data_IF_600677967794
#
_entry.id   IF_600677967794
#
_cell.length_a   1.000
_cell.length_b   1.000
_cell.length_c   1.000
_cell.angle_alpha   90.00
_cell.angle_beta   90.00
_cell.angle_gamma   90.00
#
_symmetry.space_group_name_H-M   'P 1'
#
loop_
_entity.id
_entity.type
_entity.pdbx_description
1 polymer ?
#
# COMPACT_ATOMS: atom_id res chain seq x y z
N UNK A 1 9.51 22.53 46.41
CA UNK A 1 10.40 22.71 45.30
C UNK A 1 8.98 21.29 44.59
N UNK A 2 8.69 21.92 43.80
CA UNK A 2 7.57 21.51 42.72
C UNK A 2 8.14 20.58 41.61
N UNK A 3 8.21 19.64 41.34
CA UNK A 3 8.81 18.58 40.45
C UNK A 3 7.46 18.69 39.32
N UNK A 4 7.91 19.91 38.22
CA UNK A 4 7.02 19.90 36.52
C UNK A 4 7.34 18.44 35.81
N UNK A 5 6.29 17.94 35.99
CA UNK A 5 6.12 17.04 35.06
C UNK A 5 6.01 17.15 33.34
N UNK A 6 7.02 17.14 32.73
CA UNK A 6 7.31 17.30 31.28
C UNK A 6 6.62 16.21 30.37
N UNK A 7 5.49 16.98 29.86
CA UNK A 7 4.27 17.17 29.00
C UNK A 7 5.06 16.11 27.83
N UNK A 8 4.93 14.96 27.74
CA UNK A 8 5.91 14.27 26.30
C UNK A 8 4.99 14.72 24.75
N UNK A 9 5.51 15.42 23.92
CA UNK A 9 5.22 15.98 23.09
C UNK A 9 4.51 14.97 22.17
N UNK A 10 3.56 14.65 22.21
CA UNK A 10 2.49 13.50 21.20
C UNK A 10 1.94 14.16 20.56
N UNK A 11 1.23 15.40 21.05
CA UNK A 11 0.70 16.30 19.99
C UNK A 11 1.20 16.92 18.71
N UNK A 12 2.80 16.77 18.43
CA UNK A 12 3.39 17.49 17.59
C UNK A 12 3.13 17.18 16.00
N UNK A 13 2.26 15.87 16.15
CA UNK A 13 2.05 15.28 14.45
C UNK A 13 0.73 16.08 14.13
N UNK A 14 -0.10 16.08 14.72
CA UNK A 14 -1.35 16.56 13.83
C UNK A 14 -1.26 17.93 13.34
N UNK A 15 0.00 19.27 12.98
CA UNK A 15 0.03 19.65 12.16
C UNK A 15 1.17 19.51 10.90
N UNK A 16 0.92 18.44 10.44
CA UNK A 16 1.79 18.60 9.21
C UNK A 16 0.76 18.79 8.13
N UNK A 17 1.07 20.42 7.05
CA UNK A 17 0.03 20.77 6.10
C UNK A 17 0.45 19.86 4.97
N UNK A 18 -0.95 19.42 4.89
CA UNK A 18 -1.22 18.51 3.71
C UNK A 18 -1.06 19.29 2.49
N UNK A 19 0.28 19.36 1.69
CA UNK A 19 0.46 20.43 0.57
C UNK A 19 -0.95 20.21 -0.72
N UNK A 20 -1.36 21.39 -0.92
CA UNK A 20 -3.21 21.29 -1.86
C UNK A 20 -2.71 20.05 -3.00
N UNK A 21 -1.69 19.56 -3.34
CA UNK A 21 -1.51 18.69 -4.70
C UNK A 21 -2.51 17.37 -4.54
N UNK A 22 -2.96 16.98 -2.91
CA UNK A 22 -3.76 15.70 -3.11
C UNK A 22 -5.06 16.45 -3.59
N UNK A 23 -5.32 16.03 -4.73
CA UNK A 23 -6.85 15.81 -5.59
C UNK A 23 -7.23 14.39 -5.21
N UNK A 24 -8.32 14.77 -4.22
CA UNK A 24 -9.08 13.37 -3.50
C UNK A 24 -9.93 13.43 -4.96
N UNK A 25 -10.50 12.32 -5.47
CA UNK A 25 -11.92 12.17 -6.37
C UNK A 25 -12.87 10.94 -5.14
N UNK A 26 -14.28 11.27 -4.83
CA UNK A 26 -15.28 10.93 -4.45
C UNK A 26 -15.05 9.52 -5.17
N UNK A 27 -15.66 8.25 -4.10
CA UNK A 27 -16.03 7.54 -5.11
C UNK A 27 -17.63 8.02 -5.40
N UNK A 28 -17.87 7.65 -7.35
CA UNK A 28 -19.00 7.83 -7.19
C UNK A 28 -19.29 9.61 -7.80
N UNK A 29 -18.34 10.23 -7.45
CA UNK A 29 -18.39 12.06 -7.92
C UNK A 29 -18.14 11.77 -9.48
N UNK A 30 -18.30 12.40 -10.47
CA UNK A 30 -18.30 12.42 -11.52
C UNK A 30 -17.11 13.38 -12.09
N UNK A 31 -15.70 12.97 -11.97
CA UNK A 31 -14.83 13.47 -12.57
C UNK A 31 -14.27 12.83 -13.68
N UNK A 32 -14.41 13.63 -14.75
CA UNK A 32 -14.49 12.66 -15.75
C UNK A 32 -13.04 11.80 -15.90
N UNK A 33 -13.43 10.56 -16.60
CA UNK A 33 -12.48 9.46 -16.38
C UNK A 33 -10.53 9.74 -17.47
N UNK A 34 -11.12 11.33 -18.25
CA UNK A 34 -9.61 11.80 -18.56
C UNK A 34 -9.24 12.70 -17.46
N UNK A 35 -10.00 13.32 -16.67
CA UNK A 35 -9.44 14.28 -15.42
C UNK A 35 -8.78 13.37 -14.62
N UNK A 36 -9.30 12.43 -14.27
CA UNK A 36 -8.03 11.15 -13.58
C UNK A 36 -7.18 10.72 -14.33
N UNK A 37 -7.44 10.57 -15.43
CA UNK A 37 -5.86 9.67 -15.89
C UNK A 37 -5.03 10.98 -16.21
N UNK A 38 -5.52 12.14 -16.39
CA UNK A 38 -4.69 13.38 -16.57
C UNK A 38 -3.79 13.54 -15.52
N UNK A 39 -4.47 13.12 -14.04
CA UNK A 39 -3.65 13.73 -12.94
C UNK A 39 -2.86 12.66 -12.78
N UNK A 40 -3.10 11.35 -12.45
CA UNK A 40 -2.31 10.39 -12.63
C UNK A 40 -0.90 10.09 -13.39
N UNK A 41 -1.47 10.64 -14.31
CA UNK A 41 -0.18 10.85 -15.42
C UNK A 41 0.77 11.62 -14.63
N UNK A 42 0.39 12.69 -14.26
CA UNK A 42 0.99 14.19 -13.95
C UNK A 42 1.82 13.56 -12.51
N UNK A 43 0.83 12.87 -11.54
CA UNK A 43 1.31 12.69 -10.05
C UNK A 43 1.76 11.41 -9.82
N UNK A 44 1.66 10.29 -10.66
CA UNK A 44 1.88 8.76 -10.11
C UNK A 44 1.14 8.57 -9.17
N UNK A 45 -0.19 9.16 -8.91
CA UNK A 45 -0.94 8.58 -7.71
C UNK A 45 -2.09 9.13 -7.40
N UNK A 46 -3.48 8.41 -7.24
CA UNK A 46 -4.83 9.09 -7.32
C UNK A 46 -5.83 8.20 -5.82
N UNK A 47 -6.24 9.31 -5.03
CA UNK A 47 -7.03 8.70 -4.21
C UNK A 47 -8.64 8.60 -4.29
N UNK A 48 -9.19 7.62 -4.84
CA UNK A 48 -10.66 7.22 -4.60
C UNK A 48 -11.58 7.16 -2.53
N UNK A 49 -12.07 8.22 -2.70
CA UNK A 49 -12.54 7.85 -0.97
C UNK A 49 -13.69 7.31 -1.11
N UNK A 50 -13.80 6.26 0.04
CA UNK A 50 -15.01 5.70 0.43
C UNK A 50 -15.89 4.72 -0.44
N UNK A 51 -14.77 3.86 -1.10
CA UNK A 51 -14.83 3.08 -1.99
C UNK A 51 -15.72 1.74 -1.66
N UNK A 52 -15.00 1.22 -0.27
CA UNK A 52 -15.68 0.59 0.47
C UNK A 52 -16.45 0.90 1.41
N UNK A 53 -17.82 0.06 1.47
CA UNK A 53 -18.83 0.05 2.47
C UNK A 53 -18.49 -0.17 3.97
N UNK A 54 -18.88 0.17 4.62
CA UNK A 54 -18.27 -0.77 6.11
C UNK A 54 -18.54 -2.16 6.76
N UNK A 55 -19.87 -2.59 5.57
CA UNK A 55 -20.08 -4.23 5.44
C UNK A 55 -19.04 -4.60 4.84
N UNK A 56 -18.73 -4.11 4.16
CA UNK A 56 -17.56 -5.08 2.83
C UNK A 56 -15.89 -4.32 3.45
N UNK A 57 -16.01 -3.79 4.71
CA UNK A 57 -14.67 -3.51 5.21
C UNK A 57 -14.97 -4.77 6.57
N UNK A 58 -15.90 -4.95 7.28
CA UNK A 58 -16.49 -5.56 8.30
C UNK A 58 -15.96 -7.32 8.16
N UNK A 59 -16.06 -7.76 6.55
CA UNK A 59 -16.04 -9.09 5.80
C UNK A 59 -14.45 -9.38 6.13
N UNK A 60 -13.91 -8.47 4.83
CA UNK A 60 -12.43 -8.68 5.00
C UNK A 60 -11.80 -8.56 6.23
N UNK A 61 -12.16 -7.40 7.50
CA UNK A 61 -11.43 -7.59 8.66
C UNK A 61 -12.33 -9.13 9.49
N UNK A 62 -12.82 -9.94 9.28
CA UNK A 62 -13.42 -10.68 9.77
C UNK A 62 -12.40 -11.83 8.98
N UNK A 63 -12.23 -11.75 7.76
CA UNK A 63 -11.63 -12.90 6.58
C UNK A 63 -9.88 -13.27 7.17
N UNK A 64 -9.60 -11.12 7.01
CA UNK A 64 -8.25 -11.49 7.65
C UNK A 64 -8.06 -11.75 9.27
N UNK A 65 -8.28 -11.73 9.47
CA UNK A 65 -8.33 -12.26 11.33
C UNK A 65 -8.42 -13.92 10.87
N UNK A 66 -9.52 -14.32 10.13
CA UNK A 66 -9.54 -15.94 9.90
C UNK A 66 -8.49 -16.86 9.14
N UNK A 67 -8.12 -15.68 8.41
CA UNK A 67 -6.89 -16.07 7.69
C UNK A 67 -5.22 -16.30 8.76
N UNK A 68 -5.22 -15.13 9.45
CA UNK A 68 -4.02 -14.64 10.13
C UNK A 68 -4.17 -15.82 11.09
N UNK A 69 -5.22 -16.13 11.98
CA UNK A 69 -5.33 -16.97 12.95
C UNK A 69 -5.14 -18.11 12.74
N UNK A 70 -5.30 -19.06 11.26
CA UNK A 70 -4.73 -20.50 11.08
C UNK A 70 -3.42 -19.92 10.67
N UNK A 71 -2.85 -19.74 10.75
CA UNK A 71 -1.06 -19.36 10.58
C UNK A 71 -0.39 -19.17 12.21
N UNK A 72 -0.58 -19.77 13.23
CA UNK A 72 -0.57 -19.08 14.26
C UNK A 72 0.90 -20.21 14.88
N UNK A 73 0.82 -21.48 14.26
CA UNK A 73 1.81 -22.84 13.75
C UNK A 73 2.76 -22.39 12.70
N UNK A 74 4.09 -21.81 13.23
CA UNK A 74 5.00 -20.68 12.73
C UNK A 74 6.23 -21.44 11.94
N UNK A 75 5.86 -23.00 11.91
CA UNK A 75 6.85 -24.04 10.98
C UNK A 75 5.61 -23.95 9.73
N UNK A 76 4.63 -23.43 9.63
CA UNK A 76 3.87 -23.82 8.43
C UNK A 76 3.73 -21.87 7.80
N UNK A 77 5.06 -20.91 8.07
CA UNK A 77 5.55 -20.12 7.22
C UNK A 77 5.46 -20.58 6.12
N UNK A 78 4.42 -20.52 5.15
CA UNK A 78 4.76 -20.10 3.62
C UNK A 78 5.03 -18.89 3.33
N UNK A 79 5.74 -19.66 1.45
CA UNK A 79 5.93 -18.30 0.78
C UNK A 79 4.96 -17.15 0.96
N UNK A 80 5.60 -15.66 0.98
CA UNK A 80 4.59 -14.91 0.72
C UNK A 80 4.34 -14.13 2.28
N UNK A 81 4.33 -14.87 3.50
CA UNK A 81 3.88 -14.29 4.57
C UNK A 81 5.29 -13.98 5.27
N UNK A 82 5.43 -12.78 5.93
CA UNK A 82 6.51 -11.95 6.95
C UNK A 82 6.13 -11.37 7.98
N UNK A 83 6.63 -11.62 9.06
CA UNK A 83 6.51 -10.84 10.78
C UNK A 83 7.28 -9.91 10.83
N UNK A 84 7.10 -9.33 12.18
CA UNK A 84 7.97 -8.44 11.92
C UNK A 84 8.62 -9.44 13.56
N UNK A 85 10.03 -8.70 13.63
CA UNK A 85 11.16 -8.95 14.63
C UNK A 85 10.19 -9.49 15.44
N UNK A 86 10.52 -11.39 15.96
CA UNK A 86 10.19 -11.72 17.10
C UNK A 86 10.36 -11.49 18.40
N UNK A 87 11.38 -10.54 18.65
CA UNK A 87 11.93 -9.82 19.99
C UNK A 87 10.86 -8.51 20.28
N UNK A 88 10.49 -8.20 19.43
CA UNK A 88 9.69 -7.23 19.49
C UNK A 88 7.79 -7.30 19.54
N UNK A 89 7.61 -8.74 19.48
CA UNK A 89 6.47 -9.45 20.08
C UNK A 89 6.00 -9.04 21.24
N UNK A 90 4.30 -8.44 21.18
CA UNK A 90 3.64 -8.43 22.37
C UNK A 90 3.47 -9.35 23.22
N UNK A 91 3.29 -10.61 22.02
CA UNK A 91 3.19 -12.03 23.11
C UNK A 91 4.20 -13.35 22.24
N UNK A 92 5.20 -13.54 22.69
CA UNK A 92 6.20 -14.47 22.28
C UNK A 92 5.45 -15.80 21.20
N UNK A 93 4.12 -16.13 21.52
CA UNK A 93 3.78 -17.31 20.87
C UNK A 93 2.29 -16.48 19.73
N UNK A 94 2.55 -15.46 19.74
CA UNK A 94 2.17 -14.98 18.70
C UNK A 94 2.70 -14.23 17.63
N UNK A 95 2.74 -14.73 16.68
CA UNK A 95 3.75 -13.94 15.50
C UNK A 95 2.84 -12.31 14.90
N UNK A 96 3.55 -11.95 14.52
CA UNK A 96 2.80 -10.18 14.54
C UNK A 96 3.18 -10.17 13.16
N UNK A 97 2.03 -10.45 12.27
CA UNK A 97 2.34 -10.40 10.80
C UNK A 97 2.90 -8.76 9.82
N UNK A 98 3.63 -8.90 9.58
CA UNK A 98 3.69 -7.81 8.65
C UNK A 98 3.02 -7.73 7.05
N UNK A 99 3.04 -8.53 6.32
CA UNK A 99 2.74 -9.02 5.29
C UNK A 99 2.32 -10.44 5.05
N UNK A 100 0.70 -10.99 4.56
CA UNK A 100 0.12 -11.78 3.92
C UNK A 100 -0.39 -11.82 3.00
N UNK A 101 0.62 -12.56 2.15
CA UNK A 101 0.32 -12.80 0.38
C UNK A 101 -0.92 -14.20 -0.05
N UNK A 102 -1.18 -14.01 -0.96
CA UNK A 102 -2.46 -15.20 -1.61
C UNK A 102 -3.53 -14.68 -0.83
N UNK A 103 -4.16 -13.57 -0.98
CA UNK A 103 -5.56 -12.89 -0.52
C UNK A 103 -6.39 -13.12 -1.34
N UNK A 104 -6.20 -13.54 -2.82
CA UNK A 104 -7.18 -13.77 -3.67
C UNK A 104 -7.46 -15.12 -3.69
N UNK A 105 -6.69 -15.98 -3.29
CA UNK A 105 -6.91 -17.82 -3.38
C UNK A 105 -7.69 -18.06 -1.64
N UNK A 106 -7.48 -17.34 -0.91
CA UNK A 106 -7.56 -17.35 0.78
C UNK A 106 -8.70 -16.97 0.47
N UNK A 107 -9.74 -16.05 0.26
CA UNK A 107 -10.90 -15.30 0.47
C UNK A 107 -11.67 -14.92 -0.61
N UNK A 108 -12.99 -14.88 -0.96
CA UNK A 108 -13.92 -14.68 -1.69
C UNK A 108 -14.14 -13.18 -1.25
N UNK A 109 -14.17 -12.64 -0.66
CA UNK A 109 -13.81 -11.08 0.03
C UNK A 109 -12.85 -10.19 -0.72
N UNK A 110 -11.60 -10.80 -0.64
CA UNK A 110 -10.57 -10.10 -1.16
C UNK A 110 -10.51 -10.18 -2.51
N UNK A 111 -11.26 -11.60 -3.22
CA UNK A 111 -11.10 -11.86 -4.56
C UNK A 111 -12.28 -10.86 -5.36
N UNK A 112 -13.02 -10.31 -4.13
CA UNK A 112 -14.26 -9.53 -4.49
C UNK A 112 -13.79 -7.92 -5.03
N UNK A 113 -12.97 -7.88 -3.85
CA UNK A 113 -12.44 -6.63 -3.72
C UNK A 113 -10.96 -6.17 -4.93
N UNK A 114 -10.63 -7.54 -5.14
CA UNK A 114 -9.14 -7.29 -6.55
C UNK A 114 -10.31 -6.59 -7.92
N UNK A 115 -11.54 -7.15 -7.82
CA UNK A 115 -12.22 -6.90 -9.28
C UNK A 115 -12.98 -5.22 -8.87
N UNK A 116 -13.16 -5.22 -7.99
CA UNK A 116 -13.55 -4.09 -7.67
C UNK A 116 -14.07 -2.73 -8.81
N UNK A 117 -15.25 -2.47 -8.81
CA UNK A 117 -15.60 -1.99 -10.39
C UNK A 117 -14.68 -0.77 -10.35
N UNK A 118 -14.85 0.31 -8.90
CA UNK A 118 -13.86 1.67 -9.37
C UNK A 118 -12.51 1.26 -9.85
N UNK A 119 -11.88 0.42 -8.94
CA UNK A 119 -10.75 0.11 -9.40
C UNK A 119 -10.37 -0.55 -11.00
N UNK A 120 -11.33 -1.78 -11.45
CA UNK A 120 -10.79 -1.88 -12.69
C UNK A 120 -11.39 -0.94 -13.81
N UNK A 121 -12.33 -0.13 -13.61
CA UNK A 121 -12.24 1.38 -14.47
C UNK A 121 -11.52 1.95 -14.77
N UNK A 122 -11.03 2.48 -13.44
CA UNK A 122 -9.55 3.04 -13.46
C UNK A 122 -8.73 2.54 -14.29
N UNK A 123 -8.11 1.64 -14.25
CA UNK A 123 -6.84 0.83 -14.38
C UNK A 123 -7.23 0.29 -16.31
N UNK A 124 -8.64 0.30 -16.47
CA UNK A 124 -8.97 0.24 -17.73
C UNK A 124 -8.57 1.13 -18.62
N UNK A 125 -8.34 2.87 -18.40
CA UNK A 125 -7.74 4.13 -19.13
C UNK A 125 -6.47 3.58 -19.06
N UNK A 126 -5.64 2.98 -18.65
CA UNK A 126 -4.17 2.64 -18.82
C UNK A 126 -4.13 1.12 -19.55
N UNK A 127 -5.02 0.28 -19.39
CA UNK A 127 -4.43 -1.20 -19.69
C UNK A 127 -5.31 -1.88 -21.31
N UNK A 128 -6.58 -0.81 -21.49
CA UNK A 128 -7.64 -1.74 -22.06
C UNK A 128 -8.51 -2.74 -21.13
N UNK A 129 -9.41 -3.47 -21.67
CA UNK A 129 -10.27 -4.27 -21.46
C UNK A 129 -9.88 -5.48 -20.52
N UNK A 130 -8.76 -5.75 -20.64
CA UNK A 130 -7.72 -7.39 -19.83
C UNK A 130 -7.21 -6.88 -19.34
N UNK A 131 -7.13 -7.13 -17.97
CA UNK A 131 -6.36 -6.30 -16.72
C UNK A 131 -5.73 -7.98 -16.00
N UNK A 132 -4.84 -7.93 -15.62
CA UNK A 132 -4.29 -9.24 -14.93
C UNK A 132 -3.61 -8.71 -13.49
N UNK A 133 -3.71 -9.33 -12.26
CA UNK A 133 -3.50 -9.71 -10.62
C UNK A 133 -2.59 -10.28 -11.41
N UNK A 134 -1.33 -9.35 -10.38
CA UNK A 134 0.41 -9.63 -10.57
C UNK A 134 0.51 -10.11 -9.25
N UNK A 135 0.17 -9.33 -7.94
CA UNK A 135 -0.03 -9.27 -6.82
C UNK A 135 -0.64 -8.84 -5.83
N UNK A 136 -1.16 -9.64 -5.04
CA UNK A 136 -2.40 -9.39 -3.60
C UNK A 136 -1.70 -9.80 -2.43
N UNK A 137 -1.36 -9.00 -1.62
CA UNK A 137 -0.88 -9.04 -0.36
C UNK A 137 -1.38 -7.80 0.89
N UNK A 138 -1.72 -8.16 1.99
CA UNK A 138 -2.07 -6.93 2.73
C UNK A 138 -0.96 -6.65 3.32
N UNK A 139 -0.74 -5.67 3.65
CA UNK A 139 0.35 -4.58 4.18
C UNK A 139 -0.03 -4.30 5.93
N UNK A 140 0.87 -4.81 7.18
CA UNK A 140 0.15 -4.42 8.06
C UNK A 140 1.50 -4.09 8.86
N UNK A 141 0.91 -3.39 10.06
CA UNK A 141 1.53 -2.34 10.80
C UNK A 141 0.87 -2.76 12.26
N UNK A 142 1.26 -3.22 13.40
CA UNK A 142 0.98 -3.33 14.52
C UNK A 142 1.32 -2.10 15.40
N UNK A 143 0.28 -1.63 16.18
CA UNK A 143 1.08 -0.85 17.22
C UNK A 143 1.83 -0.61 17.77
N UNK A 144 2.97 0.31 17.81
CA UNK A 144 4.36 0.70 18.47
C UNK A 144 5.32 -0.52 18.03
N UNK A 145 4.28 -1.45 17.08
CA UNK A 145 5.63 -2.48 16.11
C UNK A 145 5.86 -2.45 14.98
N UNK A 146 5.16 -1.78 14.32
CA UNK A 146 5.03 -2.24 12.93
C UNK A 146 5.98 -1.61 12.29
N UNK A 147 7.28 -1.51 11.64
CA UNK A 147 8.49 -0.55 11.10
C UNK A 147 8.12 -0.42 9.99
N UNK A 148 9.18 0.61 10.21
CA UNK A 148 9.08 1.36 8.56
C UNK A 148 9.63 1.08 7.42
N UNK A 149 9.33 1.56 6.26
CA UNK A 149 9.49 0.95 4.87
C UNK A 149 10.20 2.17 3.92
N UNK A 150 11.59 2.05 4.23
CA UNK A 150 12.45 3.28 3.29
C UNK A 150 11.85 3.60 1.88
N UNK A 151 12.26 4.77 1.68
CA UNK A 151 12.05 5.41 -0.03
C UNK A 151 12.51 4.24 -0.97
N UNK A 152 11.46 3.95 -1.32
CA UNK A 152 11.82 2.75 -2.62
C UNK A 152 10.65 3.02 -3.89
N UNK A 153 11.40 2.59 -5.30
CA UNK A 153 10.14 2.15 -6.02
C UNK A 153 9.62 0.91 -6.04
N UNK A 154 8.25 0.27 -6.20
CA UNK A 154 8.19 -1.00 -6.70
C UNK A 154 8.51 -1.79 -7.65
N UNK A 155 8.63 -0.99 -8.42
CA UNK A 155 9.01 -1.65 -9.41
C UNK A 155 10.96 -2.07 -9.52
N UNK A 156 11.20 -1.83 -8.66
CA UNK A 156 12.39 -2.62 -8.43
C UNK A 156 12.48 -4.45 -8.06
N UNK A 157 11.29 -4.78 -7.74
CA UNK A 157 10.95 -5.96 -7.31
C UNK A 157 10.38 -7.03 -8.45
N UNK A 158 10.47 -6.34 -9.79
CA UNK A 158 9.50 -7.32 -10.53
C UNK A 158 9.96 -6.76 -11.73
N UNK A 159 10.73 -8.14 -12.51
CA UNK A 159 11.18 -8.17 -13.73
C UNK A 159 9.86 -8.31 -14.85
N UNK A 160 9.95 -7.03 -15.51
CA UNK A 160 8.86 -6.91 -16.56
C UNK A 160 8.94 -5.97 -17.30
N UNK A 161 8.75 -5.41 -18.46
CA UNK A 161 8.41 -4.65 -19.42
C UNK A 161 7.45 -4.79 -20.58
N UNK A 162 7.22 -3.19 -20.14
CA UNK A 162 7.24 -2.01 -19.16
C UNK A 162 6.83 -2.38 -18.14
N UNK A 163 7.79 -2.10 -16.96
CA UNK A 163 7.86 -1.67 -15.25
C UNK A 163 6.67 -1.01 -15.03
N UNK A 164 5.50 -0.91 -15.65
CA UNK A 164 4.42 0.38 -15.40
C UNK A 164 3.34 -0.32 -14.16
N UNK A 165 3.61 -0.85 -13.74
CA UNK A 165 2.23 -1.76 -13.07
C UNK A 165 1.67 -0.19 -12.07
N UNK A 166 0.35 -0.37 -11.95
CA UNK A 166 -1.09 0.36 -11.53
C UNK A 166 -0.94 -0.64 -9.78
N UNK A 167 -0.59 -0.10 -8.82
CA UNK A 167 -1.06 -0.85 -7.68
C UNK A 167 -2.48 0.12 -7.06
N UNK A 168 -3.64 -1.09 -6.55
CA UNK A 168 -4.27 -0.39 -5.57
C UNK A 168 -4.09 -0.60 -4.09
N UNK A 169 -3.89 0.04 -3.31
CA UNK A 169 -4.17 0.17 -2.08
C UNK A 169 -5.12 0.33 -1.07
N UNK A 170 -5.52 -0.40 -0.39
CA UNK A 170 -6.99 -0.27 0.34
C UNK A 170 -6.78 -0.30 1.64
N UNK A 171 -7.23 0.84 2.29
CA UNK A 171 -7.61 1.17 3.51
C UNK A 171 -8.37 -0.14 4.49
N UNK A 172 -8.47 -0.75 4.73
CA UNK A 172 -8.92 -1.85 5.96
C UNK A 172 -9.26 -0.82 7.25
N UNK A 173 -7.71 -0.16 7.80
CA UNK A 173 -7.54 0.62 8.57
C UNK A 173 -7.78 2.04 8.64
N UNK A 174 -8.10 2.98 9.20
CA UNK A 174 -7.32 4.29 8.69
C UNK A 174 -6.04 4.25 9.04
N UNK A 175 -5.51 4.90 7.82
CA UNK A 175 -3.91 5.27 7.66
C UNK A 175 -3.54 6.76 8.23
N UNK A 176 -3.28 7.10 9.30
CA UNK A 176 -2.82 8.03 9.58
C UNK A 176 -1.54 8.31 9.72
N UNK A 177 -0.97 9.64 9.72
CA UNK A 177 0.54 9.78 9.78
C UNK A 177 1.33 9.23 11.09
N UNK A 178 0.58 9.32 12.06
CA UNK A 178 0.92 8.44 13.27
C UNK A 178 1.33 7.16 13.35
N UNK A 179 0.43 6.21 12.75
CA UNK A 179 0.15 5.01 12.46
C UNK A 179 0.91 4.73 10.92
N UNK A 180 1.90 5.78 10.11
CA UNK A 180 1.84 4.98 9.13
C UNK A 180 1.56 5.00 7.61
N UNK A 181 0.93 6.16 7.53
CA UNK A 181 0.03 6.31 6.53
C UNK A 181 1.18 6.74 5.07
N UNK A 182 1.23 6.46 3.91
CA UNK A 182 1.98 6.59 2.84
C UNK A 182 2.51 7.76 2.81
N UNK A 183 3.66 7.78 2.04
CA UNK A 183 4.27 9.40 1.43
C UNK A 183 4.93 8.88 0.40
N UNK A 184 4.86 9.88 -0.57
CA UNK A 184 4.75 9.66 -1.97
C UNK A 184 5.61 11.19 -2.26
N UNK A 185 6.13 11.09 -3.61
CA UNK A 185 6.72 12.26 -3.97
C UNK A 185 5.80 12.57 -5.42
N UNK A 186 5.10 13.77 -5.89
CA UNK A 186 4.60 13.28 -6.89
C UNK A 186 5.35 13.53 -7.79
N UNK A 187 5.04 13.20 -9.06
CA UNK A 187 5.43 13.08 -10.29
C UNK A 187 6.98 12.69 -10.27
N UNK A 188 7.41 11.49 -9.07
CA UNK A 188 8.94 11.22 -9.34
C UNK A 188 8.55 9.99 -10.34
N UNK A 189 7.11 9.37 -10.54
CA UNK A 189 7.69 7.94 -11.06
C UNK A 189 7.99 8.40 -12.93
N UNK A 190 7.95 9.49 -13.34
CA UNK A 190 8.36 9.99 -14.67
C UNK A 190 9.73 9.94 -14.62
N UNK A 191 10.63 10.29 -13.60
CA UNK A 191 12.35 9.85 -13.49
C UNK A 191 12.34 8.25 -14.54
N UNK A 192 11.39 7.64 -14.45
CA UNK A 192 11.68 6.12 -14.35
C UNK A 192 12.47 5.32 -13.51
N UNK A 193 12.78 4.19 -13.51
CA UNK A 193 13.64 3.09 -12.45
C UNK A 193 15.21 4.28 -12.16
N UNK A 194 15.46 3.52 -10.68
CA UNK A 194 16.72 4.37 -10.20
C UNK A 194 17.45 3.70 -9.73
N UNK A 195 18.26 3.61 -9.26
CA UNK A 195 19.56 2.61 -8.64
C UNK A 195 19.09 2.40 -7.28
N UNK A 196 18.65 1.34 -6.70
CA UNK A 196 18.09 0.88 -5.03
C UNK A 196 19.73 0.40 -4.48
N UNK A 197 19.39 0.81 -3.38
CA UNK A 197 20.60 -0.06 -2.42
C UNK A 197 19.91 -1.10 -1.08
N UNK A 198 20.90 -1.70 -0.31
CA UNK A 198 21.01 -2.39 0.77
C UNK A 198 20.18 -3.56 0.74
N UNK A 199 19.57 -3.94 1.89
CA UNK A 199 18.53 -4.98 2.31
C UNK A 199 17.17 -4.84 1.59
N UNK A 200 16.92 -3.55 1.75
CA UNK A 200 15.20 -3.25 2.42
C UNK A 200 15.05 -2.34 0.50
N UNK A 201 16.06 -2.51 -0.26
CA UNK A 201 16.09 -2.21 -1.70
C UNK A 201 15.46 -0.64 -1.40
N UNK A 202 16.11 0.59 -0.75
CA UNK A 202 16.24 1.74 -0.70
C UNK A 202 16.61 2.39 -1.33
N UNK A 203 16.66 3.96 -1.71
CA UNK A 203 16.98 5.14 -2.64
C UNK A 203 17.02 6.11 -1.53
N UNK A 204 17.65 6.84 -1.57
CA UNK A 204 18.41 7.92 -0.96
C UNK A 204 17.72 9.56 -1.68
N UNK A 205 17.02 10.25 -1.04
CA UNK A 205 16.62 11.25 -1.64
C UNK A 205 17.22 11.95 -1.26
N UNK A 206 17.44 13.46 -2.58
CA UNK A 206 17.92 14.67 -2.85
C UNK A 206 17.11 15.29 -1.46
N UNK A 207 18.08 16.81 -1.02
CA UNK A 207 16.98 17.69 -0.41
C UNK A 207 15.92 18.14 -1.36
N UNK A 208 15.94 18.23 -2.26
CA UNK A 208 15.23 19.09 -2.95
C UNK A 208 13.54 17.74 -3.07
N UNK A 209 14.26 16.33 -3.41
CA UNK A 209 12.74 15.60 -3.05
C UNK A 209 12.10 15.48 -1.85
N UNK A 210 13.06 15.15 -1.02
CA UNK A 210 12.70 15.45 0.54
C UNK A 210 11.61 16.51 0.92
N UNK A 211 12.14 17.94 0.64
CA UNK A 211 11.27 18.91 0.07
C UNK A 211 9.63 19.16 -0.27
N UNK A 212 9.22 17.54 -1.22
CA UNK A 212 8.38 17.26 -1.89
C UNK A 212 7.46 16.22 -1.41
N UNK A 213 8.15 15.36 -0.52
CA UNK A 213 7.35 14.86 0.36
C UNK A 213 5.78 15.54 0.62
N UNK A 214 4.90 14.23 0.01
CA UNK A 214 3.48 14.54 0.61
C UNK A 214 2.56 13.49 1.18
N UNK A 215 2.11 13.38 2.66
CA UNK A 215 1.43 12.29 3.39
C UNK A 215 0.14 11.83 2.09
N UNK A 216 -0.30 10.83 2.26
CA UNK A 216 -2.01 10.74 1.93
C UNK A 216 -2.06 9.80 2.67
N UNK A 217 -3.33 10.78 3.94
CA UNK A 217 -4.03 9.64 4.66
C UNK A 217 -4.90 9.23 4.48
N UNK A 218 -5.69 8.08 4.52
CA UNK A 218 -6.53 7.52 4.07
C UNK A 218 -7.54 7.26 5.45
N UNK A 219 -8.89 7.00 5.06
CA UNK A 219 -9.82 6.72 6.05
C UNK A 219 -10.15 5.16 5.52
N UNK A 220 -10.79 4.39 6.38
CA UNK A 220 -11.12 2.73 5.92
C UNK A 220 -12.08 2.60 4.80
N UNK A 221 -11.98 1.99 4.05
CA UNK A 221 -13.04 2.19 2.57
C UNK A 221 -11.92 3.30 1.38
N UNK A 222 -11.16 3.80 1.61
CA UNK A 222 -10.48 4.61 0.68
C UNK A 222 -9.80 3.58 -0.20
N UNK A 223 -9.21 3.83 -1.58
CA UNK A 223 -8.37 3.31 -1.85
C UNK A 223 -7.14 4.46 -3.08
N UNK A 224 -6.08 4.09 -2.66
CA UNK A 224 -4.80 4.58 -2.94
C UNK A 224 -4.56 4.19 -4.52
N UNK A 225 -4.57 4.61 -6.09
CA UNK A 225 -4.16 4.02 -6.81
C UNK A 225 -2.74 4.73 -7.12
N UNK A 226 -1.49 3.73 -7.15
CA UNK A 226 -0.21 4.51 -7.48
C UNK A 226 0.38 3.59 -8.60
N UNK A 227 1.67 4.03 -9.30
CA UNK A 227 2.38 4.25 -10.16
C UNK A 227 3.51 2.90 -9.45
N UNK A 228 3.98 1.92 -10.05
CA UNK A 228 5.10 1.25 -9.51
C UNK A 228 6.23 1.94 -9.50
N UNK A 229 6.76 2.98 -10.33
CA UNK A 229 7.71 3.81 -10.02
C UNK A 229 7.67 5.03 -9.22
N UNK A 230 6.45 5.06 -8.74
CA UNK A 230 6.48 6.14 -7.64
C UNK A 230 7.50 6.00 -6.54
N UNK A 231 8.30 6.92 -6.01
CA UNK A 231 8.83 7.17 -4.85
C UNK A 231 7.71 7.23 -3.83
N UNK A 232 7.61 6.56 -3.41
CA UNK A 232 7.13 6.19 -1.86
C UNK A 232 7.70 5.82 0.10
N UNK A 233 7.44 5.87 0.65
CA UNK A 233 7.76 5.40 1.84
C UNK A 233 6.73 4.83 2.79
N UNK A 234 6.79 4.95 4.01
CA UNK A 234 6.06 5.15 5.39
C UNK A 234 6.42 4.63 6.31
N UNK A 235 6.50 5.58 7.71
CA UNK A 235 6.99 5.75 8.51
C UNK A 235 6.61 4.07 9.39
N UNK A 236 7.16 4.75 10.68
CA UNK A 236 7.09 3.15 11.86
C UNK A 236 5.67 3.74 12.35
N UNK A 237 4.67 2.68 12.74
CA UNK A 237 3.36 2.76 13.51
C UNK A 237 3.67 3.24 14.96
N UNK A 238 3.62 4.55 15.25
CA UNK A 238 3.73 5.16 17.12
C UNK A 238 2.51 5.05 17.59
N UNK A 239 1.46 5.02 16.52
CA UNK A 239 0.09 4.61 17.77
C UNK A 239 -0.28 3.46 18.41
N UNK A 240 -1.37 3.81 19.16
CA UNK A 240 -1.36 2.20 20.03
C UNK A 240 -2.42 1.09 18.73
N UNK A 241 -2.95 2.39 17.69
CA UNK A 241 -4.09 1.43 16.20
C UNK A 241 -2.78 0.55 15.70
N UNK A 242 -3.79 -0.59 15.07
CA UNK A 242 -2.82 -0.99 13.87
C UNK A 242 -3.22 -0.71 12.62
N UNK A 243 -2.66 -0.47 11.44
CA UNK A 243 -2.76 -0.36 10.64
C UNK A 243 -2.81 -1.26 9.12
N UNK A 244 -3.75 -1.71 9.07
CA UNK A 244 -3.66 -2.88 7.32
C UNK A 244 -4.62 -2.46 6.44
N UNK A 245 -3.78 -2.36 5.54
CA UNK A 245 -3.58 -2.17 3.92
C UNK A 245 -3.74 -2.86 2.74
N UNK A 246 -4.47 -3.56 1.94
CA UNK A 246 -4.58 -4.27 1.09
C UNK A 246 -3.31 -3.61 -0.08
N UNK A 247 -2.90 -4.06 -0.85
CA UNK A 247 -1.49 -3.96 -2.09
C UNK A 247 -2.11 -4.68 -3.07
N UNK A 248 -3.31 -4.41 -4.26
CA UNK A 248 -3.01 -5.52 -4.96
C UNK A 248 -2.14 -4.36 -6.25
N UNK A 249 -1.31 -5.52 -7.03
CA UNK A 249 -0.70 -5.02 -8.46
C UNK A 249 -1.24 -5.41 -9.78
N UNK A 250 -1.16 -4.73 -10.44
CA UNK A 250 -2.02 -5.05 -11.95
C UNK A 250 -1.24 -4.45 -12.96
N UNK A 251 -0.94 -5.17 -13.95
CA UNK A 251 -0.76 -5.43 -15.39
C UNK A 251 -1.36 -5.36 -16.48
N UNK A 252 -1.35 -5.03 -17.98
CA UNK A 252 -1.74 -5.95 -19.02
C UNK A 252 -0.99 -6.84 -19.50
N UNK A 253 -1.63 -7.18 -20.11
CA UNK A 253 -1.58 -8.60 -20.47
C UNK A 253 -0.44 -8.61 -22.01
N UNK A 254 0.00 -7.48 -22.33
CA UNK A 254 1.02 -7.22 -22.91
C UNK A 254 2.54 -7.12 -22.16
N UNK A 255 3.20 -7.01 -21.02
CA UNK A 255 3.91 -6.73 -20.06
C UNK A 255 4.61 -8.21 -19.95
N UNK A 256 6.20 -8.07 -21.02
CA UNK A 256 6.75 -9.54 -20.98
C UNK A 256 7.95 -9.67 -19.61
N UNK A 257 7.92 -10.97 -19.18
CA UNK A 257 8.54 -11.36 -18.37
C UNK A 257 10.30 -11.48 -18.57
N UNK A 258 10.93 -10.31 -17.64
CA UNK A 258 12.78 -10.41 -18.30
C UNK A 258 13.39 -11.03 -17.10
N UNK A 259 12.76 -11.81 -16.19
CA UNK A 259 13.66 -12.85 -15.31
C UNK A 259 13.80 -14.08 -16.03
N UNK A 260 14.68 -14.63 -14.55
CA UNK A 260 15.23 -16.22 -15.33
C UNK A 260 13.98 -17.25 -14.94
N UNK A 261 13.85 -18.10 -16.03
CA UNK A 261 13.01 -19.34 -15.17
C UNK A 261 11.15 -19.09 -15.68
N UNK A 262 11.02 -19.45 -15.68
CA UNK A 262 8.89 -18.97 -15.38
C UNK A 262 8.28 -18.22 -15.07
N UNK A 263 7.46 -17.40 -15.84
CA UNK A 263 6.48 -15.96 -15.19
C UNK A 263 5.66 -16.51 -14.04
N UNK A 264 5.68 -15.70 -13.24
CA UNK A 264 4.95 -15.96 -12.08
C UNK A 264 3.19 -15.91 -12.43
N UNK A 265 2.87 -16.55 -11.99
CA UNK A 265 1.24 -16.16 -12.39
C UNK A 265 0.59 -15.59 -12.50
N UNK A 266 0.04 -14.90 -13.24
CA UNK A 266 -0.90 -14.07 -13.50
C UNK A 266 -2.24 -14.26 -13.42
N UNK A 267 -3.15 -13.91 -12.41
CA UNK A 267 -4.41 -14.70 -12.83
C UNK A 267 -5.44 -12.94 -13.70
N UNK A 268 -5.71 -13.85 -14.44
CA UNK A 268 -7.21 -12.94 -15.37
C UNK A 268 -8.41 -12.11 -14.63
N UNK A 269 -8.23 -10.93 -14.32
CA UNK A 269 -9.54 -10.26 -13.75
C UNK A 269 -10.60 -9.82 -14.78
#
# INVERSE_FOLDING_TARGET
MSRGAAKTSIDAFEEVEIKPAVSTYLAGAPAAAEDQKAFFEENGFLVFRSVLSTGELAELDQELNRIAGSYLDLDAVREGFTTEDPAKWPDPDRPVFRKIGGMYDHSEAFRRMCSHKTVIVFLQLFYGPVIELYRDVVMMKQGKVGREKPWHQDAVYWEYEPNEFISAMTAIDDAKIGNGALQVIPGSHRRGAVKHHGAELQIDLTEELQNQTTYVPLEAGDVLMFHSLLFHASEPNRSEDQRRMSLFSYMAPYFTYTGEGDPPERIRI
#
